data_IF_471792117114
#
_entry.id   IF_471792117114
#
_cell.length_a   1.000
_cell.length_b   1.000
_cell.length_c   1.000
_cell.angle_alpha   90.00
_cell.angle_beta   90.00
_cell.angle_gamma   90.00
#
_symmetry.space_group_name_H-M   'P 1'
#
loop_
_entity.id
_entity.type
_entity.pdbx_description
1 polymer ?
#
# COMPACT_ATOMS: atom_id res chain seq x y z
N UNK A 1 33.20 23.23 59.19
CA UNK A 1 32.45 23.27 58.37
C UNK A 1 31.85 21.66 57.99
N UNK A 2 31.35 21.23 57.61
CA UNK A 2 31.13 19.66 57.26
C UNK A 2 30.73 19.88 56.08
N UNK A 3 31.33 19.48 54.63
CA UNK A 3 30.32 19.15 53.35
C UNK A 3 29.65 18.15 53.10
N UNK A 4 28.25 17.93 53.66
CA UNK A 4 27.55 17.02 52.94
C UNK A 4 27.53 16.48 51.09
N UNK A 5 28.30 15.28 50.91
CA UNK A 5 28.01 14.99 49.90
C UNK A 5 26.60 14.32 49.51
N UNK A 6 25.83 14.49 48.36
CA UNK A 6 24.60 13.46 48.31
C UNK A 6 25.59 11.77 47.99
N UNK A 7 24.90 10.49 48.14
CA UNK A 7 25.03 9.57 48.24
C UNK A 7 24.03 9.28 46.53
N UNK A 8 24.68 8.69 45.44
CA UNK A 8 24.53 8.28 44.22
C UNK A 8 23.66 6.85 44.49
N UNK A 9 22.82 6.65 44.75
CA UNK A 9 21.48 5.48 44.25
C UNK A 9 21.68 5.20 42.96
N UNK A 10 22.48 4.20 42.93
CA UNK A 10 22.25 2.79 41.94
C UNK A 10 21.11 1.83 42.07
N UNK A 11 20.50 2.56 40.96
CA UNK A 11 19.29 1.59 40.64
C UNK A 11 20.17 0.45 39.56
N UNK A 12 19.83 -0.54 40.51
CA UNK A 12 20.17 -2.44 39.87
C UNK A 12 18.63 -2.91 39.46
N UNK A 13 18.30 -2.25 37.72
CA UNK A 13 17.57 -2.94 36.74
C UNK A 13 17.45 -4.41 36.88
N UNK A 14 16.74 -5.15 37.23
CA UNK A 14 16.67 -6.65 37.27
C UNK A 14 16.63 -7.38 35.48
N UNK A 15 17.20 -8.45 35.40
CA UNK A 15 17.14 -8.99 34.09
C UNK A 15 16.16 -8.78 33.07
N UNK A 16 14.89 -8.83 33.70
CA UNK A 16 13.71 -8.73 33.19
C UNK A 16 13.59 -6.89 32.42
N UNK A 17 13.80 -6.07 33.48
CA UNK A 17 13.57 -4.19 32.81
C UNK A 17 14.64 -4.45 31.98
N UNK A 18 15.31 -5.08 31.58
CA UNK A 18 17.01 -5.14 30.18
C UNK A 18 16.14 -5.34 29.07
N UNK A 19 15.23 -6.28 29.17
CA UNK A 19 14.60 -6.83 27.73
C UNK A 19 13.66 -5.71 27.22
N UNK A 20 13.09 -4.99 28.29
CA UNK A 20 12.14 -3.86 27.86
C UNK A 20 12.61 -2.62 27.11
N UNK A 21 14.32 -2.35 27.27
CA UNK A 21 14.71 -1.07 26.32
C UNK A 21 15.50 -1.72 25.54
N UNK A 22 15.39 -2.63 24.68
CA UNK A 22 16.10 -3.16 23.43
C UNK A 22 15.16 -3.01 22.54
N UNK A 23 13.67 -2.84 22.63
CA UNK A 23 12.92 -2.39 21.41
C UNK A 23 12.59 -0.79 21.32
N UNK A 24 13.35 0.20 21.27
CA UNK A 24 13.08 1.28 21.06
C UNK A 24 14.67 1.63 19.88
N UNK A 25 14.71 1.02 18.76
CA UNK A 25 15.32 1.59 18.41
C UNK A 25 15.20 1.01 16.83
N UNK A 26 14.35 1.19 15.47
CA UNK A 26 14.53 0.66 14.40
C UNK A 26 12.95 0.90 13.81
N UNK A 27 13.10 3.00 13.74
CA UNK A 27 12.12 3.19 12.98
C UNK A 27 12.71 3.19 11.63
N UNK A 28 12.39 3.02 10.50
CA UNK A 28 12.61 3.34 9.25
C UNK A 28 11.68 2.99 8.36
N UNK A 29 10.45 3.54 7.27
CA UNK A 29 9.72 3.64 6.31
C UNK A 29 9.25 2.32 6.34
N UNK A 30 7.50 2.06 6.48
CA UNK A 30 6.97 1.40 6.73
C UNK A 30 6.04 1.46 7.83
N UNK A 31 5.24 2.35 7.42
CA UNK A 31 4.01 2.39 8.53
C UNK A 31 2.63 0.86 9.16
N UNK A 32 3.87 0.36 9.39
CA UNK A 32 3.29 -0.94 10.14
C UNK A 32 3.27 -0.68 11.44
N UNK A 33 1.72 -0.02 11.84
CA UNK A 33 0.63 0.16 12.88
C UNK A 33 1.23 -1.12 13.91
N UNK A 34 2.17 -1.10 14.92
CA UNK A 34 2.34 -2.00 15.65
C UNK A 34 1.18 -1.95 16.80
N UNK A 35 0.41 -2.79 16.94
CA UNK A 35 -0.32 -3.04 17.59
C UNK A 35 0.12 -3.81 18.79
N UNK A 36 -0.31 -2.68 20.13
CA UNK A 36 0.60 -2.95 21.28
C UNK A 36 -0.24 -4.83 21.96
N UNK A 37 1.26 -5.66 22.06
CA UNK A 37 0.64 -6.76 22.82
C UNK A 37 1.47 -6.72 23.87
N UNK A 38 -0.03 -6.78 24.58
CA UNK A 38 0.31 -6.86 26.04
C UNK A 38 0.12 -8.33 26.09
N UNK A 39 1.87 -8.74 26.56
CA UNK A 39 1.61 -10.44 27.02
C UNK A 39 1.18 -9.86 28.57
N UNK A 40 0.38 -10.93 29.02
CA UNK A 40 -0.19 -11.70 30.43
C UNK A 40 0.01 -13.02 29.98
N UNK A 41 0.83 -13.69 30.42
CA UNK A 41 0.99 -14.99 30.48
C UNK A 41 -0.50 -16.31 30.96
N UNK A 42 -1.02 -16.67 29.85
CA UNK A 42 -1.60 -17.91 30.20
C UNK A 42 -2.59 -18.70 29.09
N UNK A 43 -2.41 -19.71 28.80
CA UNK A 43 -2.62 -20.26 27.57
C UNK A 43 -4.03 -19.68 26.97
N UNK A 44 -4.86 -18.58 27.08
CA UNK A 44 -5.49 -17.98 25.86
C UNK A 44 -5.39 -16.54 25.98
N UNK A 45 -4.87 -16.74 24.23
CA UNK A 45 -4.19 -15.56 23.56
C UNK A 45 -5.83 -14.48 23.48
N UNK A 46 -5.95 -13.50 23.93
CA UNK A 46 -7.69 -12.79 23.82
C UNK A 46 -7.68 -13.02 22.01
N UNK A 47 -8.71 -13.76 21.81
CA UNK A 47 -9.44 -13.75 20.05
C UNK A 47 -8.99 -12.20 19.93
N UNK A 48 -8.89 -12.20 18.93
CA UNK A 48 -8.56 -10.46 18.01
C UNK A 48 -10.19 -9.78 17.93
N UNK A 49 -10.37 -8.77 18.18
CA UNK A 49 -11.62 -8.10 18.40
C UNK A 49 -11.95 -7.25 17.05
N UNK A 50 -11.24 -7.27 16.58
CA UNK A 50 -11.03 -6.32 15.09
C UNK A 50 -10.06 -7.06 13.91
N UNK A 51 -10.00 -6.76 12.46
CA UNK A 51 -9.27 -7.26 11.60
C UNK A 51 -8.94 -5.94 11.22
N UNK A 52 -7.33 -5.39 10.96
CA UNK A 52 -7.01 -4.14 10.35
C UNK A 52 -6.39 -4.79 8.75
N UNK A 53 -7.24 -3.88 7.86
CA UNK A 53 -7.13 -3.78 6.14
C UNK A 53 -6.13 -2.79 6.42
N UNK A 54 -4.47 -2.57 6.22
CA UNK A 54 -4.31 -1.45 6.03
C UNK A 54 -4.29 -0.87 4.10
N UNK A 55 -4.10 0.40 4.00
CA UNK A 55 -3.86 0.87 2.45
C UNK A 55 -2.94 0.06 1.50
N UNK A 56 -3.14 -0.40 0.61
CA UNK A 56 -2.26 -0.60 -0.87
C UNK A 56 -1.75 -2.35 -0.12
N UNK A 57 -2.95 -2.87 0.60
CA UNK A 57 -2.71 -4.23 0.70
C UNK A 57 -3.30 -5.18 -0.39
N UNK A 58 -2.96 -5.97 -1.49
CA UNK A 58 -3.25 -7.17 -2.03
C UNK A 58 -4.46 -7.82 -1.34
N UNK A 59 -5.67 -8.27 -2.43
CA UNK A 59 -6.57 -9.04 -2.06
C UNK A 59 -6.10 -10.77 -1.00
N UNK A 60 -5.04 -10.89 -1.88
CA UNK A 60 -3.56 -12.19 -1.39
C UNK A 60 -3.84 -11.85 0.06
N UNK A 61 -3.02 -10.52 0.64
CA UNK A 61 -2.78 -10.36 1.94
C UNK A 61 -3.84 -10.07 2.73
N UNK A 62 -5.21 -9.80 1.99
CA UNK A 62 -6.76 -9.74 3.31
C UNK A 62 -6.32 -10.76 3.03
N UNK A 63 -6.35 -11.88 2.58
CA UNK A 63 -7.76 -13.40 2.21
C UNK A 63 -6.22 -14.60 3.67
N UNK A 64 -4.95 -14.06 3.62
CA UNK A 64 -3.52 -14.41 5.01
C UNK A 64 -4.45 -13.78 5.96
N UNK A 65 -4.52 -12.66 5.97
CA UNK A 65 -5.31 -12.12 7.24
C UNK A 65 -6.23 -12.48 7.88
N UNK A 66 -7.45 -12.63 7.10
CA UNK A 66 -8.62 -12.70 7.20
C UNK A 66 -7.99 -14.74 8.13
N UNK A 67 -7.47 -15.80 6.96
CA UNK A 67 -7.31 -16.94 7.47
C UNK A 67 -6.77 -16.96 8.87
N UNK A 68 -5.52 -16.12 9.30
CA UNK A 68 -4.53 -16.09 10.29
C UNK A 68 -5.98 -15.62 11.61
N UNK A 69 -6.85 -13.94 11.64
CA UNK A 69 -7.07 -13.76 12.40
C UNK A 69 -8.70 -14.62 13.03
N UNK A 70 -8.80 -15.58 11.90
CA UNK A 70 -10.18 -16.91 12.61
C UNK A 70 -9.49 -17.57 12.75
N UNK A 71 -8.24 -18.06 12.37
CA UNK A 71 -7.57 -19.11 13.25
C UNK A 71 -8.35 -20.19 11.94
N UNK A 72 -7.95 -20.50 10.57
CA UNK A 72 -8.57 -20.92 9.77
C UNK A 72 -7.17 -21.54 8.74
N UNK A 73 -6.95 -22.72 8.68
CA UNK A 73 -6.27 -23.25 7.61
C UNK A 73 -5.90 -22.17 6.22
N UNK A 74 -4.38 -22.02 6.33
CA UNK A 74 -4.33 -20.92 4.73
C UNK A 74 -4.63 -21.14 3.56
N UNK A 75 -5.45 -20.54 3.14
CA UNK A 75 -6.14 -20.07 1.63
C UNK A 75 -7.58 -20.76 1.72
N UNK A 76 -8.58 -21.14 2.72
CA UNK A 76 -9.37 -20.91 3.29
C UNK A 76 -10.22 -19.75 2.73
N UNK A 77 -10.23 -18.81 3.11
CA UNK A 77 -10.46 -17.25 2.49
C UNK A 77 -10.51 -17.40 0.53
N UNK A 78 -9.47 -17.13 -0.05
CA UNK A 78 -9.27 -17.43 -1.12
C UNK A 78 -10.46 -18.43 -1.80
N UNK A 79 -10.49 -19.70 -1.33
CA UNK A 79 -11.68 -20.82 -1.40
C UNK A 79 -13.03 -20.59 -1.29
N UNK A 80 -13.23 -19.32 -0.43
CA UNK A 80 -14.80 -18.92 0.05
C UNK A 80 -15.24 -17.71 -0.87
N UNK A 81 -14.07 -17.33 -1.86
CA UNK A 81 -14.71 -16.24 -2.62
C UNK A 81 -15.91 -17.03 -3.36
N UNK A 82 -15.94 -18.18 -4.11
CA UNK A 82 -16.93 -18.70 -5.14
C UNK A 82 -18.48 -18.46 -4.12
N UNK A 83 -18.29 -18.76 -2.87
CA UNK A 83 -19.40 -18.42 -2.39
C UNK A 83 -19.77 -17.23 -1.42
N UNK A 84 -19.35 -16.50 -1.61
CA UNK A 84 -19.07 -15.40 -0.88
C UNK A 84 -19.93 -13.76 -1.98
N UNK A 85 -20.85 -14.40 -2.88
CA UNK A 85 -22.40 -13.28 -3.38
C UNK A 85 -21.70 -11.68 -2.85
N UNK A 86 -20.62 -11.62 -3.95
CA UNK A 86 -19.36 -10.69 -3.34
C UNK A 86 -20.19 -9.03 -4.66
N UNK A 87 -21.02 -8.09 -3.90
CA UNK A 87 -21.49 -7.20 -5.05
C UNK A 87 -20.41 -6.39 -5.76
N UNK A 88 -19.42 -6.63 -6.54
CA UNK A 88 -18.88 -6.37 -7.62
C UNK A 88 -19.05 -5.57 -9.00
N UNK A 89 -18.53 -4.06 -9.18
CA UNK A 89 -19.05 -3.99 -10.54
C UNK A 89 -18.79 -4.99 -11.32
N UNK A 90 -19.27 -5.71 -12.57
CA UNK A 90 -18.95 -6.37 -13.92
C UNK A 90 -17.77 -6.30 -14.86
N UNK A 91 -16.65 -4.70 -14.70
CA UNK A 91 -15.86 -5.05 -15.36
C UNK A 91 -14.67 -5.80 -14.23
N UNK A 92 -14.97 -6.08 -12.59
CA UNK A 92 -14.01 -6.54 -11.99
C UNK A 92 -14.15 -8.51 -12.50
N UNK A 93 -15.09 -9.05 -12.66
CA UNK A 93 -15.57 -9.92 -13.03
C UNK A 93 -14.92 -11.36 -12.21
N UNK A 94 -15.47 -10.93 -10.90
CA UNK A 94 -15.40 -11.81 -9.79
C UNK A 94 -14.40 -11.71 -8.99
N UNK A 95 -13.18 -10.54 -9.58
CA UNK A 95 -11.90 -10.06 -8.75
C UNK A 95 -12.26 -9.18 -7.96
N UNK A 96 -12.16 -8.82 -6.47
CA UNK A 96 -12.22 -8.42 -5.71
C UNK A 96 -11.10 -6.98 -5.59
N UNK A 97 -10.04 -7.28 -6.32
CA UNK A 97 -8.89 -6.63 -5.85
C UNK A 97 -9.26 -5.01 -6.17
N UNK A 98 -8.93 -4.10 -5.47
CA UNK A 98 -8.95 -2.76 -5.20
C UNK A 98 -10.42 -2.43 -4.57
N UNK A 99 -10.98 -3.66 -3.82
CA UNK A 99 -12.63 -3.69 -3.36
C UNK A 99 -12.70 -3.97 -2.11
N UNK A 100 -11.58 -4.50 -1.24
CA UNK A 100 -11.52 -4.93 -0.41
C UNK A 100 -10.98 -3.66 0.33
N UNK A 101 -12.17 -3.02 0.79
CA UNK A 101 -11.57 -1.37 1.21
C UNK A 101 -10.63 -1.28 2.51
N UNK A 102 -9.82 -0.51 2.48
CA UNK A 102 -8.67 -0.67 3.74
C UNK A 102 -9.63 -0.25 4.71
N UNK A 103 -9.59 -0.23 6.30
CA UNK A 103 -10.35 -0.43 7.10
C UNK A 103 -10.07 -1.61 8.47
N UNK A 104 -10.68 -0.86 9.83
CA UNK A 104 -10.37 -1.65 10.89
C UNK A 104 -12.08 -2.55 10.86
N UNK A 105 -12.15 -3.35 10.75
CA UNK A 105 -13.32 -4.23 10.57
C UNK A 105 -13.56 -5.12 12.18
N UNK A 106 -14.67 -4.91 13.13
CA UNK A 106 -14.41 -5.29 14.20
C UNK A 106 -15.30 -6.59 13.79
N UNK A 107 -14.61 -7.65 14.54
CA UNK A 107 -15.28 -8.73 14.84
C UNK A 107 -16.47 -9.33 15.35
N UNK A 108 -17.48 -10.38 15.38
CA UNK A 108 -18.57 -11.04 15.51
C UNK A 108 -17.86 -11.93 16.21
N UNK A 109 -18.98 -12.37 16.88
CA UNK A 109 -18.89 -13.98 17.64
C UNK A 109 -19.10 -14.92 16.21
N UNK A 110 -18.24 -15.96 15.75
CA UNK A 110 -18.64 -16.64 14.27
C UNK A 110 -18.74 -16.09 13.50
N UNK A 111 -18.23 -14.85 13.15
CA UNK A 111 -17.41 -14.23 11.83
C UNK A 111 -16.91 -15.21 10.89
N UNK A 112 -17.08 -15.11 9.50
CA UNK A 112 -17.13 -15.76 8.77
C UNK A 112 -16.32 -14.73 7.97
N UNK A 113 -15.15 -15.79 6.75
CA UNK A 113 -14.36 -15.11 5.44
C UNK A 113 -15.55 -14.79 5.11
N UNK A 114 -16.60 -14.85 4.42
CA UNK A 114 -17.49 -14.52 4.13
C UNK A 114 -17.97 -13.21 4.19
N UNK A 115 -18.51 -13.08 5.43
CA UNK A 115 -19.24 -12.17 5.93
C UNK A 115 -17.87 -11.11 5.97
N UNK A 116 -16.87 -11.18 6.08
CA UNK A 116 -15.59 -9.53 6.43
C UNK A 116 -15.67 -9.23 4.70
N UNK A 117 -15.62 -10.38 4.23
CA UNK A 117 -15.50 -10.16 2.61
C UNK A 117 -16.33 -8.85 1.99
N UNK A 118 -17.61 -9.41 2.60
CA UNK A 118 -18.58 -8.68 1.49
C UNK A 118 -18.90 -7.19 2.36
N UNK A 119 -18.27 -7.44 3.59
CA UNK A 119 -18.50 -5.94 4.34
C UNK A 119 -17.16 -5.35 3.61
N UNK A 120 -16.38 -5.02 3.17
CA UNK A 120 -15.12 -5.10 2.68
C UNK A 120 -15.55 -4.45 1.42
N UNK A 121 -16.10 -5.05 0.66
CA UNK A 121 -17.04 -4.89 -0.84
C UNK A 121 -17.98 -4.04 -0.15
N UNK A 122 -18.66 -3.75 0.36
CA UNK A 122 -20.02 -3.08 0.65
C UNK A 122 -19.84 -1.75 1.04
N UNK A 123 -18.44 -1.89 2.15
CA UNK A 123 -17.58 -0.58 2.45
C UNK A 123 -17.07 0.26 0.96
N UNK A 124 -16.37 -0.48 0.24
CA UNK A 124 -15.57 -0.03 -0.98
C UNK A 124 -16.98 0.77 -1.88
N UNK A 125 -18.06 0.03 -1.86
CA UNK A 125 -19.02 0.22 -2.53
C UNK A 125 -19.61 1.70 -2.23
N UNK A 126 -20.04 1.86 -1.08
CA UNK A 126 -20.41 3.25 -0.03
C UNK A 126 -19.12 4.26 -0.55
N UNK A 127 -18.07 3.91 -0.51
CA UNK A 127 -16.94 4.71 -0.58
C UNK A 127 -16.83 5.53 -1.95
N UNK A 128 -16.53 4.34 -2.84
CA UNK A 128 -16.57 4.86 -4.47
C UNK A 128 -17.99 5.15 -5.29
N UNK A 129 -19.36 4.76 -5.11
CA UNK A 129 -20.13 4.99 -5.72
C UNK A 129 -20.94 6.16 -4.97
N UNK A 130 -19.93 7.24 -4.41
CA UNK A 130 -20.60 8.61 -3.48
C UNK A 130 -20.81 9.80 -5.20
N UNK A 131 -21.43 10.52 -5.35
CA UNK A 131 -21.68 11.20 -6.48
C UNK A 131 -20.44 12.41 -6.72
N UNK A 132 -19.69 12.40 -5.69
CA UNK A 132 -18.11 13.20 -6.10
C UNK A 132 -16.86 12.22 -6.64
N UNK A 133 -17.40 10.87 -6.29
CA UNK A 133 -16.43 9.95 -6.82
C UNK A 133 -16.47 9.67 -8.33
N UNK A 134 -18.12 9.53 -8.55
CA UNK A 134 -18.36 9.50 -9.50
C UNK A 134 -18.25 10.29 -10.98
N UNK A 135 -18.54 11.87 -10.37
CA UNK A 135 -18.45 12.89 -11.27
C UNK A 135 -16.60 12.95 -11.34
N UNK A 136 -16.40 12.60 -10.61
CA UNK A 136 -14.69 13.14 -10.50
C UNK A 136 -13.97 12.34 -11.37
N UNK A 137 -14.15 10.71 -11.83
CA UNK A 137 -13.80 9.70 -13.11
C UNK A 137 -14.92 10.44 -13.84
N UNK A 138 -16.01 10.60 -13.90
CA UNK A 138 -16.65 10.86 -15.61
C UNK A 138 -15.48 12.65 -16.02
N UNK A 139 -15.02 13.31 -15.16
CA UNK A 139 -14.74 14.42 -15.67
C UNK A 139 -12.79 14.17 -16.04
N UNK A 140 -12.43 13.12 -15.87
CA UNK A 140 -11.58 12.31 -16.38
C UNK A 140 -11.63 11.41 -17.65
N UNK A 141 -13.02 11.24 -18.20
CA UNK A 141 -13.46 10.55 -19.15
C UNK A 141 -13.03 8.75 -18.31
N UNK A 142 -13.73 8.44 -17.43
CA UNK A 142 -13.27 7.18 -17.01
C UNK A 142 -14.68 6.40 -16.15
N UNK A 143 -14.78 5.27 -15.93
CA UNK A 143 -15.59 5.12 -15.02
C UNK A 143 -15.36 5.02 -13.81
N UNK A 144 -16.32 4.74 -12.67
CA UNK A 144 -15.40 4.03 -10.97
C UNK A 144 -14.68 3.19 -10.95
N UNK A 145 -14.54 2.19 -11.59
CA UNK A 145 -13.59 0.99 -11.75
C UNK A 145 -12.37 1.17 -12.22
N UNK A 146 -12.29 2.12 -13.18
CA UNK A 146 -11.12 2.44 -13.66
C UNK A 146 -10.63 3.32 -12.97
N UNK A 147 -11.27 4.46 -12.27
CA UNK A 147 -10.89 5.37 -11.30
C UNK A 147 -10.20 5.01 -9.98
N UNK A 148 -10.76 3.41 -9.72
CA UNK A 148 -10.36 2.90 -8.32
C UNK A 148 -8.97 1.99 -8.93
N UNK A 149 -8.50 1.47 -10.44
CA UNK A 149 -7.61 1.25 -10.80
C UNK A 149 -6.32 2.20 -10.91
N UNK A 150 -6.68 3.55 -11.35
CA UNK A 150 -5.79 4.64 -10.94
C UNK A 150 -5.24 4.74 -10.14
N UNK A 151 -5.88 4.84 -8.73
CA UNK A 151 -5.69 4.90 -7.31
C UNK A 151 -5.12 3.96 -7.01
N UNK A 152 -5.47 2.63 -7.18
CA UNK A 152 -4.33 1.41 -7.00
C UNK A 152 -3.04 1.63 -7.41
N UNK A 153 -2.57 2.25 -8.62
CA UNK A 153 -1.32 2.78 -8.95
C UNK A 153 -0.65 4.16 -8.20
N UNK A 154 -1.69 4.59 -7.96
CA UNK A 154 -1.05 6.28 -7.31
C UNK A 154 -0.74 5.63 -5.79
N UNK A 155 -1.68 4.86 -5.13
CA UNK A 155 -1.73 4.45 -3.98
C UNK A 155 0.13 3.37 -4.08
N UNK A 156 0.51 2.65 -4.63
CA UNK A 156 1.75 1.58 -4.88
C UNK A 156 2.83 2.62 -5.13
N UNK A 157 2.95 3.65 -6.40
CA UNK A 157 3.69 4.38 -6.77
C UNK A 157 4.79 5.84 -5.59
N UNK A 158 3.04 6.44 -5.20
CA UNK A 158 3.03 7.25 -4.47
C UNK A 158 4.05 7.23 -2.92
N UNK A 159 4.95 8.10 -2.64
CA UNK A 159 5.91 8.11 -1.31
C UNK A 159 5.48 8.47 0.02
N UNK A 160 3.97 9.55 -0.44
CA UNK A 160 3.65 10.66 0.41
C UNK A 160 2.24 10.74 -0.14
N UNK A 161 1.13 11.09 0.80
CA UNK A 161 -0.53 11.69 0.13
C UNK A 161 -0.23 13.37 -0.93
N UNK A 162 0.97 13.91 -0.26
CA UNK A 162 1.95 15.13 -1.19
C UNK A 162 2.30 15.15 -2.73
N UNK A 163 2.47 13.65 -2.72
CA UNK A 163 2.59 13.03 -4.19
C UNK A 163 1.58 12.41 -5.10
N UNK A 164 0.99 11.96 -4.44
CA UNK A 164 -0.42 11.56 -4.98
C UNK A 164 -1.08 12.25 -6.13
N UNK A 165 -1.49 13.40 -5.54
CA UNK A 165 -2.13 13.98 -6.77
C UNK A 165 -1.21 14.22 -8.32
N UNK A 166 0.09 14.75 -8.14
CA UNK A 166 1.28 14.49 -8.41
C UNK A 166 1.44 13.18 -9.93
N UNK A 167 1.65 12.08 -9.05
CA UNK A 167 1.71 10.98 -9.52
C UNK A 167 0.08 10.32 -10.34
N UNK A 168 -0.91 11.07 -10.08
CA UNK A 168 -2.01 10.64 -10.58
C UNK A 168 -1.71 11.66 -11.66
N UNK A 169 -1.14 12.83 -11.83
CA UNK A 169 -1.21 13.80 -13.36
C UNK A 169 -0.54 13.16 -13.92
N UNK A 170 1.14 12.83 -13.96
CA UNK A 170 1.84 11.69 -14.45
C UNK A 170 0.90 10.42 -15.39
N UNK A 171 -0.17 9.33 -14.70
CA UNK A 171 -0.90 8.70 -15.66
C UNK A 171 -1.49 9.50 -16.65
N UNK A 172 -2.17 9.95 -15.78
CA UNK A 172 -3.15 10.93 -17.30
C UNK A 172 -2.70 11.20 -18.04
N UNK A 173 -1.55 12.32 -17.72
CA UNK A 173 -0.65 12.73 -18.71
C UNK A 173 -0.33 11.76 -20.04
N UNK A 174 0.25 10.28 -19.27
CA UNK A 174 0.43 9.36 -20.46
C UNK A 174 -0.37 9.02 -21.14
N UNK A 175 -1.22 8.62 -20.50
CA UNK A 175 -2.62 8.09 -21.49
C UNK A 175 -3.02 9.00 -21.93
N UNK A 176 -3.27 10.17 -22.22
CA UNK A 176 -3.76 11.31 -22.62
C UNK A 176 -2.52 11.29 -24.41
N UNK A 177 -1.66 10.97 -24.35
CA UNK A 177 -0.47 11.18 -25.21
C UNK A 177 -0.12 9.87 -25.89
N UNK A 178 -0.95 8.59 -25.10
CA UNK A 178 -0.60 7.78 -25.66
C UNK A 178 0.44 6.60 -25.65
N UNK A 179 1.30 6.49 -24.17
CA UNK A 179 2.47 6.68 -23.56
C UNK A 179 2.27 5.40 -22.76
N UNK A 180 3.11 4.45 -22.73
CA UNK A 180 3.05 3.72 -21.54
C UNK A 180 3.34 4.05 -20.35
N UNK A 181 2.60 2.78 -19.35
CA UNK A 181 2.87 3.89 -17.68
C UNK A 181 4.19 3.18 -17.36
N UNK A 182 4.78 2.95 -17.64
CA UNK A 182 6.10 2.50 -16.83
C UNK A 182 5.97 2.89 -15.63
N UNK A 183 4.66 1.35 -15.08
CA UNK A 183 4.92 1.66 -13.18
C UNK A 183 5.55 0.42 -12.97
N UNK A 184 6.43 0.28 -11.82
CA UNK A 184 7.05 -0.65 -11.49
C UNK A 184 6.19 -1.84 -10.68
N UNK A 185 5.25 -0.92 -9.62
CA UNK A 185 3.99 -1.48 -8.98
C UNK A 185 3.74 -2.46 -10.00
N UNK A 186 2.68 -2.24 -11.03
CA UNK A 186 2.60 -3.22 -12.31
C UNK A 186 2.83 -4.39 -12.46
N UNK A 187 4.19 -4.56 -12.28
CA UNK A 187 5.52 -5.48 -12.92
C UNK A 187 5.26 -6.21 -11.63
N UNK A 188 5.74 -5.63 -10.45
CA UNK A 188 5.77 -6.30 -8.93
C UNK A 188 3.99 -6.91 -8.95
N UNK A 189 3.35 -6.34 -9.13
CA UNK A 189 2.04 -7.27 -9.34
C UNK A 189 2.02 -8.70 -10.26
N UNK A 190 2.02 -7.91 -11.47
CA UNK A 190 2.31 -9.32 -12.25
C UNK A 190 3.12 -10.40 -11.83
N UNK A 191 4.11 -10.47 -10.73
CA UNK A 191 5.49 -10.86 -10.40
C UNK A 191 4.86 -11.88 -9.13
N UNK A 192 3.72 -11.26 -8.77
CA UNK A 192 3.01 -11.69 -7.24
C UNK A 192 4.02 -11.33 -6.13
N UNK A 193 4.86 -10.19 -6.57
CA UNK A 193 5.87 -10.16 -5.40
C UNK A 193 4.71 -8.46 -4.53
N UNK A 194 4.86 -8.49 -3.17
CA UNK A 194 4.50 -7.92 -2.24
C UNK A 194 4.71 -6.52 -1.77
N UNK A 195 5.98 -6.63 -2.03
CA UNK A 195 6.91 -5.30 -1.42
C UNK A 195 7.52 -4.78 -3.27
N UNK A 196 7.88 -3.68 -3.46
CA UNK A 196 8.78 -3.30 -3.79
C UNK A 196 10.14 -3.61 -4.20
N UNK A 197 10.01 -3.88 -5.60
CA UNK A 197 11.45 -5.05 -5.11
C UNK A 197 12.83 -3.87 -5.71
N UNK A 198 14.08 -4.20 -4.53
CA UNK A 198 15.31 -3.38 -4.63
C UNK A 198 15.67 -3.17 -6.07
N UNK A 199 15.47 -4.70 -6.75
CA UNK A 199 15.98 -4.78 -8.49
C UNK A 199 14.64 -4.30 -9.21
N UNK A 200 15.26 -3.51 -9.94
CA UNK A 200 14.38 -3.29 -11.46
C UNK A 200 13.09 -4.05 -11.71
N UNK A 201 12.07 -3.64 -11.83
CA UNK A 201 10.88 -4.56 -12.04
C UNK A 201 11.43 -5.08 -13.78
N UNK A 202 11.13 -6.81 -13.18
CA UNK A 202 11.47 -7.34 -15.11
C UNK A 202 10.83 -6.65 -16.16
N UNK A 203 10.89 -5.88 -17.48
CA UNK A 203 10.22 -5.39 -18.12
C UNK A 203 9.93 -6.33 -19.00
N UNK A 204 10.49 -7.48 -19.00
CA UNK A 204 10.10 -8.05 -20.13
C UNK A 204 8.94 -9.24 -19.92
N UNK A 205 8.82 -9.47 -18.47
CA UNK A 205 7.40 -9.93 -18.46
C UNK A 205 6.37 -9.75 -19.05
N UNK A 206 5.74 -11.46 -20.11
CA UNK A 206 4.91 -11.51 -20.56
C UNK A 206 3.24 -10.98 -20.06
N UNK A 207 2.76 -10.25 -19.57
CA UNK A 207 1.61 -10.06 -18.73
C UNK A 207 0.82 -8.68 -19.23
N UNK A 208 -0.72 -8.63 -18.65
CA UNK A 208 -1.23 -8.03 -18.68
C UNK A 208 -1.45 -6.58 -17.95
N UNK A 209 -0.87 -6.78 -17.08
CA UNK A 209 -0.41 -5.89 -15.93
C UNK A 209 0.82 -5.33 -16.24
N UNK A 210 1.78 -5.47 -17.35
CA UNK A 210 3.13 -5.05 -17.81
C UNK A 210 2.90 -3.52 -18.79
N UNK A 211 3.17 -2.76 -17.62
CA UNK A 211 2.75 -1.50 -18.10
C UNK A 211 3.76 -0.58 -18.91
N UNK A 212 4.83 -1.24 -18.98
CA UNK A 212 5.99 -1.09 -19.91
C UNK A 212 5.71 -1.47 -21.63
N UNK A 213 5.21 -2.62 -21.57
CA UNK A 213 4.66 -3.12 -22.63
C UNK A 213 3.24 -3.37 -23.49
N UNK A 214 2.12 -3.11 -22.54
CA UNK A 214 1.18 -2.89 -22.39
C UNK A 214 0.40 -1.27 -22.35
N UNK A 215 -0.19 -1.19 -22.92
CA UNK A 215 -0.95 0.50 -23.32
C UNK A 215 -1.81 0.47 -22.61
N UNK A 216 -2.42 1.29 -21.56
CA UNK A 216 -3.74 1.93 -20.96
C UNK A 216 -3.40 1.38 -19.48
N UNK A 217 -4.76 1.28 -19.14
CA UNK A 217 -4.46 1.00 -17.43
C UNK A 217 -4.33 -0.75 -17.20
N UNK A 218 -3.98 -1.16 -16.58
CA UNK A 218 -3.78 -2.71 -16.11
C UNK A 218 -5.74 -3.26 -16.36
N UNK A 219 -5.84 -4.37 -16.47
CA UNK A 219 -6.95 -4.78 -16.41
C UNK A 219 -8.10 -4.98 -15.01
N UNK A 220 -7.13 -4.48 -14.24
CA UNK A 220 -7.63 -4.50 -12.50
C UNK A 220 -6.80 -3.85 -11.79
N UNK A 221 -7.30 -3.36 -10.59
CA UNK A 221 -6.99 -2.46 -9.86
C UNK A 221 -5.80 -3.44 -9.34
N UNK A 222 -4.27 -3.31 -8.84
CA UNK A 222 -3.08 -3.75 -8.46
C UNK A 222 -2.75 -3.97 -6.96
N UNK A 223 -3.79 -3.53 -6.05
CA UNK A 223 -4.09 -3.09 -4.58
C UNK A 223 -4.88 -2.34 -4.37
N UNK A 224 -5.54 -2.79 -3.05
CA UNK A 224 -6.78 -2.10 -2.47
C UNK A 224 -6.14 -0.28 -1.57
N UNK A 225 -6.98 0.70 -2.65
CA UNK A 225 -6.50 1.90 -2.24
C UNK A 225 -7.03 2.65 -1.08
N UNK A 226 -6.51 3.34 -1.15
CA UNK A 226 -7.35 4.30 0.37
C UNK A 226 -7.93 5.63 -0.04
N UNK A 227 -9.04 6.31 0.44
CA UNK A 227 -9.41 7.41 0.52
C UNK A 227 -8.41 8.41 -0.07
N UNK A 228 -7.33 9.01 0.21
CA UNK A 228 -6.54 9.77 -0.45
C UNK A 228 -6.40 9.81 -1.84
N UNK A 229 -5.65 8.35 -2.28
CA UNK A 229 -5.85 7.99 -3.64
C UNK A 229 -6.51 7.87 -4.49
N UNK A 230 -7.72 6.97 -3.72
CA UNK A 230 -9.22 7.37 -4.76
C UNK A 230 -9.16 8.93 -5.34
N UNK A 231 -9.01 10.12 -3.97
CA UNK A 231 -8.91 11.43 -4.08
C UNK A 231 -8.63 11.77 -5.55
N UNK A 232 -7.10 11.64 -5.09
CA UNK A 232 -5.57 11.89 -6.14
C UNK A 232 -6.17 11.40 -7.46
N UNK A 233 -6.97 10.60 -7.80
CA UNK A 233 -7.32 9.66 -8.93
C UNK A 233 -8.61 10.60 -9.69
N UNK A 234 -8.99 10.90 -8.86
CA UNK A 234 -10.48 11.74 -9.73
C UNK A 234 -10.35 13.15 -9.57
N UNK A 235 -8.76 14.06 -8.49
CA UNK A 235 -8.79 15.13 -8.97
C UNK A 235 -7.35 15.08 -8.68
N UNK A 236 -6.81 15.42 -9.84
CA UNK A 236 -5.01 15.52 -9.57
C UNK A 236 -4.62 16.22 -9.88
N UNK A 237 -3.77 16.68 -9.38
CA UNK A 237 -2.75 18.08 -9.38
C UNK A 237 -2.69 18.25 -10.68
N UNK A 238 -2.80 19.88 -11.12
CA UNK A 238 -2.78 20.32 -12.20
C UNK A 238 -1.39 20.37 -12.81
N UNK A 239 -0.80 19.92 -13.83
CA UNK A 239 0.50 20.26 -14.26
C UNK A 239 1.04 19.58 -15.73
N UNK A 240 2.35 19.35 -16.08
CA UNK A 240 2.34 18.83 -17.65
C UNK A 240 3.37 17.57 -17.46
N UNK A 241 3.84 17.16 -15.98
CA UNK A 241 4.54 15.99 -15.79
C UNK A 241 4.44 14.71 -17.05
N UNK A 242 5.72 14.28 -17.06
CA UNK A 242 5.43 12.66 -17.67
C UNK A 242 6.18 11.48 -16.80
N UNK A 243 7.02 11.81 -16.29
CA UNK A 243 8.15 11.38 -15.25
C UNK A 243 8.37 11.77 -14.24
N UNK A 244 8.54 10.80 -13.03
CA UNK A 244 8.80 11.40 -11.43
C UNK A 244 9.80 10.11 -11.27
N UNK A 245 10.68 10.10 -10.36
CA UNK A 245 11.79 9.46 -9.36
C UNK A 245 11.50 9.91 -7.85
N UNK A 246 12.06 8.86 -7.12
CA UNK A 246 12.02 9.09 -5.89
C UNK A 246 13.47 9.11 -5.60
N UNK A 247 14.39 10.16 -5.50
CA UNK A 247 15.62 10.20 -5.21
C UNK A 247 16.27 10.09 -3.80
N UNK A 248 15.54 10.23 -3.02
CA UNK A 248 15.46 9.80 -1.51
C UNK A 248 14.27 10.14 -0.67
N UNK A 249 14.11 9.71 0.53
CA UNK A 249 13.04 9.58 1.28
C UNK A 249 12.59 10.93 1.25
N UNK A 250 11.75 11.62 1.14
CA UNK A 250 10.88 12.48 0.95
C UNK A 250 11.47 13.83 -0.26
N UNK A 251 12.23 12.91 -1.01
CA UNK A 251 12.33 13.95 -2.28
C UNK A 251 11.69 13.11 -3.41
N UNK A 252 10.56 13.31 -3.91
CA UNK A 252 10.01 12.99 -5.16
C UNK A 252 10.04 14.01 -6.02
N UNK A 253 10.81 13.70 -7.65
CA UNK A 253 10.84 14.78 -8.67
C UNK A 253 10.33 14.67 -9.51
N UNK A 254 9.19 15.75 -10.04
CA UNK A 254 8.31 15.53 -11.36
C UNK A 254 9.02 16.20 -12.32
N UNK A 255 8.58 15.81 -13.52
CA UNK A 255 9.18 16.46 -14.85
C UNK A 255 8.78 16.18 -15.89
N UNK A 256 8.34 17.29 -16.94
CA UNK A 256 7.98 16.80 -18.54
C UNK A 256 9.26 16.31 -19.29
N UNK A 257 10.66 16.87 -18.82
CA UNK A 257 11.71 16.21 -19.75
C UNK A 257 12.17 15.01 -19.34
N UNK A 258 12.21 14.09 -20.37
CA UNK A 258 13.23 13.03 -19.94
C UNK A 258 14.67 13.13 -19.96
N UNK A 259 15.34 14.10 -20.45
CA UNK A 259 16.74 14.67 -19.87
C UNK A 259 16.43 15.10 -18.59
N UNK A 260 16.08 15.73 -17.96
CA UNK A 260 16.14 15.91 -16.52
C UNK A 260 15.54 14.46 -15.59
N UNK A 261 14.71 13.73 -16.10
CA UNK A 261 14.43 12.57 -15.44
C UNK A 261 15.67 11.67 -15.23
N UNK A 262 16.14 11.36 -16.57
CA UNK A 262 17.59 10.40 -16.76
C UNK A 262 18.49 11.11 -15.48
N UNK A 263 18.94 12.17 -15.82
CA UNK A 263 19.91 12.69 -14.44
C UNK A 263 19.04 12.70 -12.86
N UNK A 264 17.97 12.56 -13.06
CA UNK A 264 17.24 12.98 -11.36
C UNK A 264 17.87 10.72 -10.78
N UNK A 265 17.44 9.91 -11.97
CA UNK A 265 17.48 9.00 -11.97
C UNK A 265 19.06 8.42 -11.54
N UNK A 266 19.82 9.29 -12.29
CA UNK A 266 21.07 8.85 -12.16
C UNK A 266 21.70 9.20 -10.71
N UNK A 267 21.35 10.42 -10.34
CA UNK A 267 21.52 10.91 -8.63
C UNK A 267 20.84 9.65 -7.59
N UNK A 268 19.42 9.41 -8.14
CA UNK A 268 18.90 8.29 -7.33
C UNK A 268 19.97 7.30 -7.11
N UNK A 269 20.62 6.66 -8.04
CA UNK A 269 21.52 5.11 -8.24
C UNK A 269 22.42 5.51 -7.60
N UNK A 270 22.97 6.54 -7.74
CA UNK A 270 24.49 6.83 -6.69
C UNK A 270 24.26 7.12 -5.06
N UNK A 271 23.02 7.74 -4.96
CA UNK A 271 22.72 7.81 -3.31
C UNK A 271 22.81 6.05 -2.84
N UNK A 272 21.86 5.48 -3.48
CA UNK A 272 21.76 4.18 -3.77
C UNK A 272 23.22 3.41 -3.54
N UNK A 273 24.03 3.35 -4.03
CA UNK A 273 25.04 2.80 -3.96
C UNK A 273 26.09 3.12 -2.73
N UNK A 274 26.00 4.43 -2.59
CA UNK A 274 26.65 4.95 -1.35
C UNK A 274 25.68 4.48 0.36
N UNK A 275 24.62 4.52 0.06
CA UNK A 275 24.18 3.85 1.60
C UNK A 275 24.28 2.79 1.42
N UNK A 276 24.30 1.56 0.81
CA UNK A 276 24.40 -0.01 0.44
C UNK A 276 26.17 -0.40 0.35
N UNK A 277 26.99 0.42 0.37
CA UNK A 277 28.12 0.56 0.98
C UNK A 277 28.55 0.70 2.70
N UNK A 278 29.30 -0.49 2.83
CA UNK A 278 29.51 -0.55 4.49
C UNK A 278 30.02 -0.04 5.02
N UNK A 279 30.01 1.08 5.96
CA UNK A 279 30.73 2.26 6.53
C UNK A 279 32.04 1.49 6.68
N UNK A 280 33.15 1.81 6.54
CA UNK A 280 34.79 1.47 6.24
C UNK A 280 35.08 2.07 7.56
N UNK A 281 34.57 0.93 8.87
CA UNK A 281 34.98 1.76 10.05
C UNK A 281 36.79 0.88 10.38
#
# INVERSE_FOLDING_TARGET
>A
MQTNTPSRSSIRLTRRGRLALAALGAVVAGTAVAVPLLIMGGDDEPRPTALVVPQGWRASQVYDAIDKTLDLPAGTTKKSLAKADLKLPNEAQGNPEGYLFPATYPLREKATPQELLSRMVDTANKKFNGAPIAAGAQRNAMNVYQAVTVASIVQAEATGKADMGKVARVIFNRLERGMPLQMDSTVDYALGRSAPSATAADPEVDSPYNSYRRMGLPPTPIDNPGEDAVRAAISPTPGDWLYFVTVKPGDTRFTAELAEHQRNVAESDELRKRAAEPSAK
#
